data_IF_704345139861
#
_entry.id   IF_704345139861
#
_cell.length_a   1.000
_cell.length_b   1.000
_cell.length_c   1.000
_cell.angle_alpha   90.00
_cell.angle_beta   90.00
_cell.angle_gamma   90.00
#
_symmetry.space_group_name_H-M   'P 1'
#
loop_
_entity.id
_entity.type
_entity.pdbx_description
1 polymer ?
#
# COMPACT_ATOMS: atom_id res chain seq x y z
N UNK A 1 4.09 -22.81 -15.39
CA UNK A 1 4.07 -21.97 -14.45
C UNK A 1 5.59 -21.65 -14.54
N UNK A 2 6.53 -20.76 -15.31
CA UNK A 2 7.78 -20.37 -15.40
C UNK A 2 8.15 -19.99 -14.25
N UNK A 3 9.38 -20.86 -13.34
CA UNK A 3 9.75 -20.71 -12.07
C UNK A 3 9.80 -18.89 -11.50
N UNK A 4 10.41 -18.11 -12.91
CA UNK A 4 10.32 -16.69 -12.33
C UNK A 4 8.80 -15.88 -11.75
N UNK A 5 7.76 -16.36 -11.56
CA UNK A 5 6.50 -16.37 -11.51
C UNK A 5 5.96 -16.76 -10.03
N UNK A 6 7.17 -17.83 -9.68
CA UNK A 6 6.84 -18.25 -8.21
C UNK A 6 7.07 -17.59 -7.15
N UNK A 7 8.17 -16.62 -6.67
CA UNK A 7 8.72 -15.98 -5.52
C UNK A 7 7.96 -14.40 -5.68
N UNK A 8 7.32 -14.10 -6.76
CA UNK A 8 5.99 -12.78 -6.49
C UNK A 8 5.26 -12.97 -5.53
N UNK A 9 4.67 -14.72 -6.16
CA UNK A 9 3.41 -14.78 -5.41
C UNK A 9 3.00 -14.76 -4.03
N UNK A 10 3.77 -14.70 -3.21
CA UNK A 10 4.08 -14.43 -1.74
C UNK A 10 3.62 -13.36 -1.64
N UNK A 11 3.57 -12.26 -2.25
CA UNK A 11 2.87 -10.51 -2.42
C UNK A 11 1.59 -10.65 -1.98
N UNK A 12 0.99 -11.60 -2.77
CA UNK A 12 -0.39 -11.77 -2.59
C UNK A 12 -0.82 -12.16 -1.10
N UNK A 13 -0.30 -12.77 -0.46
CA UNK A 13 -0.58 -13.08 0.98
C UNK A 13 -0.27 -11.62 1.83
N UNK A 14 0.83 -11.11 1.39
CA UNK A 14 0.48 -10.35 2.21
C UNK A 14 0.47 -8.53 2.00
N UNK A 15 -0.24 -8.90 0.41
CA UNK A 15 -1.40 -7.90 0.33
C UNK A 15 -2.80 -8.01 0.83
N UNK A 16 -3.15 -9.40 1.19
CA UNK A 16 -4.48 -9.74 2.05
C UNK A 16 -4.12 -9.28 3.57
N UNK A 17 -3.45 -9.30 4.50
CA UNK A 17 -2.72 -8.76 5.56
C UNK A 17 -3.13 -7.25 5.49
N UNK A 18 -2.63 -6.58 4.92
CA UNK A 18 -2.55 -5.00 4.66
C UNK A 18 -4.40 -4.55 3.99
N UNK A 19 -5.21 -5.70 3.66
CA UNK A 19 -6.86 -5.37 3.33
C UNK A 19 -7.21 -5.33 4.56
N UNK A 20 -6.79 -6.68 5.09
CA UNK A 20 -7.69 -6.85 6.81
C UNK A 20 -6.61 -5.46 7.59
N UNK A 21 -5.89 -5.37 7.52
CA UNK A 21 -5.36 -3.52 8.56
C UNK A 21 -6.38 -2.56 8.54
N UNK A 22 -6.33 -2.49 7.14
CA UNK A 22 -7.17 -1.55 6.57
C UNK A 22 -8.71 -1.58 6.92
N UNK A 23 -9.06 -2.78 7.05
CA UNK A 23 -10.89 -2.81 7.23
C UNK A 23 -10.86 -2.68 8.39
N UNK A 24 -10.15 -3.02 9.52
CA UNK A 24 -9.43 -3.03 10.66
C UNK A 24 -9.31 -1.04 10.82
N UNK A 25 -8.90 -0.65 10.52
CA UNK A 25 -8.57 0.35 10.63
C UNK A 25 -9.97 1.73 10.27
N UNK A 26 -10.58 0.91 9.07
CA UNK A 26 -11.97 1.63 8.51
C UNK A 26 -13.53 1.53 9.75
N UNK A 27 -12.65 0.51 10.95
CA UNK A 27 -13.80 0.38 11.77
C UNK A 27 -14.53 2.02 12.54
N UNK A 28 -16.05 1.44 13.08
CA UNK A 28 -16.16 2.63 13.84
C UNK A 28 -15.09 2.97 14.64
N UNK A 29 -14.85 4.66 14.81
CA UNK A 29 -14.03 4.85 15.85
C UNK A 29 -14.91 5.85 17.36
N UNK A 30 -16.58 6.00 17.07
CA UNK A 30 -16.99 6.34 18.22
C UNK A 30 -18.19 4.53 18.37
N UNK A 31 -17.99 4.27 19.87
CA UNK A 31 -19.02 3.74 20.67
C UNK A 31 -19.51 4.20 21.39
N UNK A 32 -20.64 3.45 21.25
CA UNK A 32 -22.19 4.53 21.92
C UNK A 32 -21.42 4.17 23.63
N UNK A 33 -21.75 5.38 24.78
CA UNK A 33 -21.16 5.14 25.71
C UNK A 33 -20.07 5.82 26.12
N UNK A 34 -18.86 5.84 24.70
CA UNK A 34 -17.70 6.75 25.01
C UNK A 34 -18.29 7.97 25.38
N UNK A 35 -19.28 8.42 26.05
CA UNK A 35 -19.28 10.21 26.58
C UNK A 35 -18.40 10.24 27.60
N UNK A 36 -17.46 10.94 27.13
CA UNK A 36 -16.49 11.58 28.15
C UNK A 36 -16.87 12.69 28.72
N UNK A 37 -17.36 12.25 30.05
CA UNK A 37 -16.98 13.87 31.12
C UNK A 37 -17.56 15.03 30.69
N UNK A 38 -18.10 16.00 32.27
CA UNK A 38 -18.46 17.19 31.94
C UNK A 38 -20.17 17.23 31.71
N UNK A 39 -20.60 15.99 32.10
CA UNK A 39 -22.40 15.75 32.27
C UNK A 39 -22.95 16.19 30.39
N UNK A 40 -22.35 15.55 29.78
CA UNK A 40 -22.67 15.97 28.39
C UNK A 40 -21.95 17.30 27.98
N UNK A 41 -21.54 17.89 28.53
CA UNK A 41 -21.41 19.36 27.75
C UNK A 41 -19.87 19.11 27.18
N UNK A 42 -18.68 18.54 27.75
CA UNK A 42 -17.73 18.83 26.94
C UNK A 42 -17.65 17.40 25.78
N UNK A 43 -17.14 17.49 25.06
CA UNK A 43 -16.81 16.29 23.95
C UNK A 43 -15.05 16.37 24.24
N UNK A 44 -14.63 15.92 25.71
CA UNK A 44 -13.77 15.39 26.00
C UNK A 44 -12.62 14.83 25.09
N UNK A 45 -13.54 13.48 24.76
CA UNK A 45 -13.04 12.59 23.98
C UNK A 45 -12.94 13.10 22.54
N UNK A 46 -11.82 13.32 22.01
CA UNK A 46 -11.80 14.06 20.76
C UNK A 46 -11.47 12.95 19.77
N UNK A 47 -12.78 12.00 19.33
CA UNK A 47 -12.17 11.26 18.39
C UNK A 47 -12.15 11.41 17.04
N UNK A 48 -11.94 12.58 16.58
CA UNK A 48 -11.32 13.56 15.50
C UNK A 48 -9.64 12.75 15.54
N UNK A 49 -8.89 13.00 16.44
CA UNK A 49 -7.59 12.72 16.85
C UNK A 49 -7.77 11.25 16.48
N UNK A 50 -8.20 10.46 17.04
CA UNK A 50 -8.22 8.67 16.66
C UNK A 50 -8.90 8.41 15.01
N UNK A 51 -9.90 8.72 14.54
CA UNK A 51 -10.14 8.63 13.65
C UNK A 51 -9.13 9.33 12.44
N UNK A 52 -8.53 10.33 12.71
CA UNK A 52 -6.90 10.91 11.58
C UNK A 52 -5.83 9.82 11.70
N UNK A 53 -5.53 9.48 12.99
CA UNK A 53 -4.57 8.16 13.18
C UNK A 53 -5.05 6.60 12.54
N UNK A 54 -6.28 6.36 12.49
CA UNK A 54 -6.96 4.85 11.68
C UNK A 54 -7.08 5.57 10.09
N UNK A 55 -7.05 6.80 9.43
CA UNK A 55 -7.09 7.34 8.33
C UNK A 55 -5.62 7.16 8.04
N UNK A 56 -4.45 7.30 8.55
CA UNK A 56 -3.13 7.47 8.21
C UNK A 56 -2.71 6.09 8.42
N UNK A 57 -3.23 4.79 9.33
CA UNK A 57 -2.92 3.69 9.24
C UNK A 57 -3.45 2.98 7.48
N UNK A 58 -4.63 3.25 7.54
CA UNK A 58 -5.45 2.89 6.21
C UNK A 58 -4.60 3.24 4.91
N UNK A 59 -4.35 4.57 5.01
CA UNK A 59 -3.67 5.07 3.78
C UNK A 59 -2.51 4.69 3.66
N UNK A 60 -1.51 4.34 5.00
CA UNK A 60 -0.19 3.26 4.53
C UNK A 60 -0.31 1.99 4.11
N UNK A 61 -1.59 1.16 4.50
CA UNK A 61 -1.76 -0.06 3.90
C UNK A 61 -2.64 0.17 2.01
N UNK A 62 -3.17 1.15 1.93
CA UNK A 62 -3.65 1.62 0.77
C UNK A 62 -2.13 1.66 0.01
N UNK A 63 -1.19 2.26 0.09
CA UNK A 63 0.15 2.61 -0.29
C UNK A 63 0.70 1.33 -0.30
N UNK A 64 0.96 0.65 -0.14
CA UNK A 64 1.91 -1.17 0.24
C UNK A 64 0.95 -2.01 -0.31
N UNK A 65 -0.59 -1.91 -0.86
CA UNK A 65 -1.37 -2.72 -1.68
C UNK A 65 -1.03 -2.05 -3.41
N UNK A 66 -0.92 -0.89 -3.81
CA UNK A 66 -0.80 -0.23 -4.60
C UNK A 66 0.70 -0.55 -5.22
N UNK A 67 1.58 -0.85 -4.77
CA UNK A 67 3.19 -1.07 -4.43
C UNK A 67 3.05 -2.10 -4.90
N UNK A 68 2.52 -3.35 -4.27
CA UNK A 68 2.28 -4.50 -4.70
C UNK A 68 1.91 -4.96 -6.14
N UNK A 69 0.93 -4.12 -6.47
CA UNK A 69 0.03 -4.19 -7.54
C UNK A 69 0.87 -3.92 -9.07
N UNK A 70 1.40 -2.74 -8.40
CA UNK A 70 2.20 -2.63 -9.47
C UNK A 70 3.49 -3.36 -9.64
N UNK A 71 4.20 -3.70 -8.59
CA UNK A 71 5.30 -5.11 -8.84
C UNK A 71 4.94 -6.07 -9.51
N UNK A 72 3.34 -6.46 -9.18
CA UNK A 72 3.27 -7.52 -9.88
C UNK A 72 3.11 -7.33 -11.35
N UNK A 73 2.37 -6.17 -11.71
CA UNK A 73 2.40 -5.78 -12.47
C UNK A 73 3.10 -5.71 -13.86
N UNK A 74 4.49 -4.90 -13.00
CA UNK A 74 6.03 -4.84 -13.77
C UNK A 74 6.43 -6.11 -13.98
N UNK A 75 6.25 -7.09 -13.12
CA UNK A 75 6.23 -8.67 -13.46
C UNK A 75 5.91 -9.18 -14.54
N UNK A 76 4.69 -8.85 -14.55
CA UNK A 76 3.53 -9.62 -15.71
C UNK A 76 4.28 -9.28 -16.96
N UNK A 77 4.03 -7.72 -17.41
CA UNK A 77 4.89 -7.66 -18.41
C UNK A 77 6.61 -7.77 -18.73
N UNK A 78 7.01 -7.92 -17.78
CA UNK A 78 7.98 -8.51 -18.09
C UNK A 78 8.48 -9.95 -17.93
N UNK A 79 7.70 -10.90 -18.03
CA UNK A 79 6.80 -12.62 -18.06
C UNK A 79 6.67 -13.23 -19.46
N UNK A 80 5.74 -11.87 -20.02
CA UNK A 80 5.11 -11.77 -21.31
C UNK A 80 5.50 -11.91 -22.07
N UNK A 81 5.30 -11.66 -23.02
CA UNK A 81 5.54 -11.13 -24.51
C UNK A 81 4.62 -9.97 -24.74
N UNK A 82 4.12 -9.45 -24.10
CA UNK A 82 3.45 -8.16 -23.99
C UNK A 82 3.93 -6.80 -23.97
N UNK A 83 4.05 -5.81 -24.80
CA UNK A 83 3.94 -4.56 -24.30
C UNK A 83 3.22 -3.96 -23.74
N UNK A 84 3.91 -2.50 -22.70
CA UNK A 84 2.72 -2.36 -21.87
C UNK A 84 2.33 -0.73 -22.94
N UNK A 85 1.08 -0.18 -22.74
CA UNK A 85 0.33 0.60 -23.12
C UNK A 85 1.58 1.79 -23.27
N UNK A 86 2.16 2.55 -24.29
CA UNK A 86 2.99 3.16 -24.43
C UNK A 86 3.30 5.29 -23.16
N UNK A 87 1.66 5.07 -22.42
CA UNK A 87 1.24 5.65 -21.66
C UNK A 87 1.85 5.42 -20.07
N UNK A 88 2.10 4.04 -20.08
CA UNK A 88 3.00 3.54 -18.85
C UNK A 88 4.55 3.69 -19.18
N UNK A 89 5.14 3.51 -20.17
CA UNK A 89 6.27 3.62 -20.07
C UNK A 89 7.18 4.13 -18.64
N UNK A 90 6.98 5.04 -18.93
CA UNK A 90 7.89 6.16 -17.91
C UNK A 90 7.21 5.49 -16.11
N UNK A 91 6.39 5.19 -16.00
CA UNK A 91 5.55 4.57 -14.97
C UNK A 91 6.36 3.39 -14.54
N UNK A 92 6.08 2.35 -15.29
CA UNK A 92 6.87 1.14 -15.63
C UNK A 92 8.43 1.37 -15.42
N UNK A 93 9.10 2.17 -16.21
CA UNK A 93 10.21 2.85 -15.60
C UNK A 93 10.90 2.99 -14.30
N UNK A 94 10.08 3.96 -13.73
CA UNK A 94 10.06 4.26 -12.87
C UNK A 94 10.11 3.11 -11.27
N UNK A 95 8.87 2.22 -11.38
CA UNK A 95 8.44 0.89 -10.75
C UNK A 95 9.88 0.19 -10.70
N UNK A 96 10.75 -0.16 -12.16
CA UNK A 96 11.28 -1.37 -12.38
C UNK A 96 12.43 -0.36 -11.99
N UNK A 97 12.94 0.81 -11.52
CA UNK A 97 14.25 1.30 -10.65
C UNK A 97 14.36 0.95 -9.06
N UNK A 98 12.80 0.72 -8.46
CA UNK A 98 13.07 0.61 -7.53
C UNK A 98 12.55 -1.33 -7.03
N UNK A 99 12.06 -1.55 -7.77
CA UNK A 99 11.06 -3.03 -7.74
C UNK A 99 11.85 -4.40 -8.92
N UNK A 100 13.05 -4.09 -8.94
CA UNK A 100 13.57 -4.20 -10.25
C UNK A 100 12.66 -6.23 -10.59
N UNK A 101 12.30 -6.36 -11.69
CA UNK A 101 11.80 -7.69 -12.38
C UNK A 101 12.85 -8.71 -11.67
N UNK A 102 12.01 -9.83 -11.26
CA UNK A 102 12.96 -10.75 -10.84
C UNK A 102 13.29 -11.52 -11.91
N UNK A 103 14.52 -12.14 -12.13
CA UNK A 103 15.90 -12.96 -13.11
C UNK A 103 15.82 -14.23 -12.14
N UNK A 104 16.35 -13.79 -10.68
CA UNK A 104 16.98 -14.16 -10.09
C UNK A 104 15.71 -14.68 -8.38
N UNK A 105 15.89 -15.21 -7.78
CA UNK A 105 15.28 -15.84 -6.88
C UNK A 105 15.57 -14.70 -5.85
N UNK A 106 14.95 -13.77 -5.08
CA UNK A 106 15.26 -12.96 -3.83
C UNK A 106 14.07 -13.05 -3.22
N UNK A 107 14.22 -12.33 -1.93
CA UNK A 107 13.20 -11.77 -1.00
C UNK A 107 12.31 -10.51 -1.37
N UNK A 108 11.40 -10.16 -2.11
CA UNK A 108 10.51 -9.35 -2.52
C UNK A 108 10.25 -8.35 -1.79
N UNK A 109 10.03 -8.61 -0.07
CA UNK A 109 9.30 -8.09 1.13
C UNK A 109 9.96 -6.31 1.37
N UNK A 110 11.56 -6.60 0.91
CA UNK A 110 12.49 -5.20 1.05
C UNK A 110 12.00 -4.21 -0.16
N UNK A 111 12.12 -4.78 -1.34
CA UNK A 111 11.67 -3.79 -2.13
C UNK A 111 10.60 -3.42 -2.20
N UNK A 112 9.34 -4.23 -2.26
CA UNK A 112 7.62 -3.79 -2.39
C UNK A 112 7.89 -2.62 -1.12
N UNK A 113 8.74 -2.61 -0.07
CA UNK A 113 8.48 -1.56 1.20
C UNK A 113 8.68 -0.31 0.64
N UNK A 114 9.93 -0.61 -0.37
CA UNK A 114 11.00 0.43 -0.81
C UNK A 114 10.18 1.08 -2.06
N UNK A 115 9.37 0.46 -2.39
CA UNK A 115 8.29 1.13 -3.89
C UNK A 115 7.22 1.46 -3.24
N UNK A 116 6.87 1.20 -1.81
CA UNK A 116 5.24 1.73 -1.29
C UNK A 116 6.47 3.18 -0.64
N UNK A 117 6.98 2.93 -0.23
CA UNK A 117 8.03 4.59 0.96
C UNK A 117 7.78 5.73 -0.68
N UNK A 118 8.43 4.96 -1.63
CA UNK A 118 8.86 5.83 -3.33
C UNK A 118 7.93 6.07 -3.34
N UNK A 119 6.39 5.70 -3.81
CA UNK A 119 5.06 6.05 -3.97
C UNK A 119 4.59 7.52 -2.92
N UNK A 120 4.69 6.93 -1.49
CA UNK A 120 4.18 7.98 -0.50
C UNK A 120 5.10 9.17 -0.69
N UNK A 121 6.28 9.11 -0.75
CA UNK A 121 7.24 10.03 -1.14
C UNK A 121 6.73 11.15 -2.03
N UNK A 122 6.81 10.50 -2.94
CA UNK A 122 6.46 11.90 -4.20
C UNK A 122 4.92 12.44 -4.50
N UNK A 123 4.32 11.80 -3.85
CA UNK A 123 2.79 12.87 -3.58
C UNK A 123 3.41 14.23 -2.52
N UNK A 124 3.84 14.11 -1.55
CA UNK A 124 4.54 15.58 -0.49
C UNK A 124 5.66 16.21 -1.56
N UNK A 125 6.44 14.95 -2.24
CA UNK A 125 7.51 16.49 -3.74
C UNK A 125 6.87 17.42 -4.64
N UNK A 126 5.42 17.05 -4.72
CA UNK A 126 4.65 18.44 -5.86
C UNK A 126 4.00 19.18 -4.95
N UNK A 127 3.47 19.21 -3.81
CA UNK A 127 3.44 19.96 -2.64
C UNK A 127 4.23 21.52 -2.56
N UNK A 128 5.47 20.95 -2.79
CA UNK A 128 6.35 22.14 -2.29
C UNK A 128 7.04 22.60 -3.85
#
# INVERSE_FOLDING_TARGET
MSEQGGYIGCLGFVSTDYVEQARHAAQRTFLPGSEGGGFGQNDLAVPTFAAWRKEGEAGRCLDANLAILAATASQAFHVTDRNAPPALDAFLADVRGVFPPFEAPRAPGLDAGALAAHFTGRVYAKEG
#
